data_IF_786312827594
#
_entry.id   IF_786312827594
#
_cell.length_a   1.000
_cell.length_b   1.000
_cell.length_c   1.000
_cell.angle_alpha   90.00
_cell.angle_beta   90.00
_cell.angle_gamma   90.00
#
_symmetry.space_group_name_H-M   'P 1'
#
loop_
_entity.id
_entity.type
_entity.pdbx_description
1 polymer ?
#
# COMPACT_ATOMS: atom_id res chain seq x y z
N UNK A 1 7.13 18.48 -13.09
CA UNK A 1 7.60 17.33 -12.31
C UNK A 1 8.89 17.92 -11.81
N UNK A 2 9.36 18.44 -10.67
CA UNK A 2 10.71 18.30 -10.12
C UNK A 2 11.17 17.30 -9.66
N UNK A 3 12.73 17.20 -9.71
CA UNK A 3 13.16 16.10 -9.55
C UNK A 3 12.81 15.38 -8.08
N UNK A 4 12.44 16.36 -6.86
CA UNK A 4 11.88 16.29 -5.40
C UNK A 4 10.69 15.85 -5.44
N UNK A 5 10.07 16.28 -6.17
CA UNK A 5 8.66 16.03 -6.11
C UNK A 5 8.55 14.50 -6.74
N UNK A 6 9.21 13.64 -7.46
CA UNK A 6 9.30 12.38 -7.90
C UNK A 6 9.97 11.74 -6.90
N UNK A 7 10.90 11.76 -6.43
CA UNK A 7 11.36 11.67 -4.88
C UNK A 7 11.09 11.07 -4.10
N UNK A 8 9.87 12.28 -3.51
CA UNK A 8 8.97 12.40 -2.14
C UNK A 8 7.90 11.36 -2.71
N UNK A 9 7.24 11.20 -3.94
CA UNK A 9 6.21 10.53 -4.04
C UNK A 9 6.74 8.66 -4.39
N UNK A 10 8.33 8.50 -4.48
CA UNK A 10 8.62 7.07 -4.63
C UNK A 10 9.05 6.53 -3.15
N UNK A 11 8.89 7.62 -2.45
CA UNK A 11 9.20 7.41 -0.68
C UNK A 11 8.04 6.76 -0.26
N UNK A 12 6.76 8.01 -0.47
CA UNK A 12 5.88 7.68 -0.16
C UNK A 12 5.12 6.45 -0.72
N UNK A 13 5.35 6.01 -1.91
CA UNK A 13 5.23 4.68 -2.35
C UNK A 13 5.71 3.32 -1.83
N UNK A 14 7.18 3.99 -1.58
CA UNK A 14 8.11 2.56 -0.47
C UNK A 14 7.18 2.37 0.61
N UNK A 15 7.20 3.43 1.18
CA UNK A 15 6.66 3.46 2.81
C UNK A 15 5.06 2.53 2.57
N UNK A 16 4.21 2.78 1.73
CA UNK A 16 2.69 1.86 1.61
C UNK A 16 3.37 0.68 1.22
N UNK A 17 4.56 0.18 0.52
CA UNK A 17 4.70 -1.32 -0.24
C UNK A 17 5.46 -1.87 1.00
N UNK A 18 5.88 -1.39 2.07
CA UNK A 18 6.60 -1.36 3.45
C UNK A 18 5.56 -2.40 3.70
N UNK A 19 4.57 -1.24 4.28
CA UNK A 19 3.16 -1.79 5.38
C UNK A 19 2.47 -3.15 4.65
N UNK A 20 1.85 -2.71 3.68
CA UNK A 20 1.08 -4.26 2.60
C UNK A 20 2.45 -5.61 3.05
N UNK A 21 3.47 -5.47 2.93
CA UNK A 21 4.80 -6.53 2.70
C UNK A 21 4.65 -6.92 4.06
N UNK A 22 4.56 -5.94 5.16
CA UNK A 22 4.72 -6.39 6.59
C UNK A 22 3.45 -6.88 6.93
N UNK A 23 1.98 -6.55 7.06
CA UNK A 23 0.88 -6.89 7.28
C UNK A 23 0.73 -8.37 6.38
N UNK A 24 0.96 -8.35 5.30
CA UNK A 24 1.19 -9.91 4.19
C UNK A 24 1.86 -10.76 5.25
N UNK A 25 3.01 -10.56 5.56
CA UNK A 25 3.82 -11.71 6.55
C UNK A 25 3.21 -11.84 7.73
N UNK A 26 2.54 -10.96 8.36
CA UNK A 26 1.92 -11.35 9.45
C UNK A 26 0.73 -12.39 8.86
N UNK A 27 0.40 -12.31 8.35
CA UNK A 27 -1.04 -13.49 7.47
C UNK A 27 -0.04 -15.19 7.81
N UNK A 28 -0.51 -15.83 8.67
CA UNK A 28 0.04 -16.90 8.79
C UNK A 28 -1.32 -18.22 8.52
N UNK A 29 -0.96 -19.27 8.30
CA UNK A 29 -1.91 -20.21 8.62
C UNK A 29 -2.10 -21.49 9.50
N UNK A 30 -1.25 -20.73 10.85
CA UNK A 30 -1.21 -21.18 12.04
C UNK A 30 -2.22 -19.88 12.92
N UNK A 31 -2.88 -19.33 12.28
CA UNK A 31 -3.58 -18.39 13.31
C UNK A 31 -5.27 -19.05 12.72
N UNK A 32 -5.76 -18.34 14.06
CA UNK A 32 -7.13 -18.31 13.83
C UNK A 32 -8.20 -17.60 13.00
N UNK A 33 -9.11 -18.63 12.69
CA UNK A 33 -10.04 -18.15 11.96
C UNK A 33 -10.28 -15.85 12.52
N UNK A 34 -11.02 -16.14 13.21
CA UNK A 34 -10.77 -14.36 13.74
C UNK A 34 -10.07 -13.57 13.50
N UNK A 35 -8.52 -13.94 13.87
CA UNK A 35 -7.11 -13.56 13.63
C UNK A 35 -7.06 -13.19 12.35
N UNK A 36 -7.21 -14.12 11.40
CA UNK A 36 -6.75 -14.34 9.75
C UNK A 36 -7.86 -13.08 9.35
N UNK A 37 -9.20 -12.92 9.87
CA UNK A 37 -9.93 -12.22 9.05
C UNK A 37 -9.91 -10.61 9.65
N UNK A 38 -9.64 -10.46 11.08
CA UNK A 38 -8.98 -9.11 11.52
C UNK A 38 -7.57 -8.46 10.50
N UNK A 39 -6.82 -9.85 10.33
CA UNK A 39 -5.75 -9.30 9.43
C UNK A 39 -5.97 -9.25 7.83
N UNK A 40 -6.43 -9.71 7.26
CA UNK A 40 -7.15 -9.38 6.29
C UNK A 40 -7.94 -7.91 5.95
N UNK A 41 -8.70 -7.61 6.77
CA UNK A 41 -9.08 -6.00 7.06
C UNK A 41 -8.15 -5.03 6.99
N UNK A 42 -7.36 -5.21 7.74
CA UNK A 42 -6.50 -4.26 8.04
C UNK A 42 -5.37 -3.95 6.29
N UNK A 43 -5.48 -5.39 6.08
CA UNK A 43 -4.61 -5.34 4.60
C UNK A 43 -5.43 -4.42 3.68
N UNK A 44 -6.57 -4.99 3.64
CA UNK A 44 -7.67 -4.76 2.68
C UNK A 44 -7.55 -3.37 3.17
N UNK A 45 -7.47 -2.15 4.18
CA UNK A 45 -7.77 -1.05 4.61
C UNK A 45 -6.61 -0.12 3.96
N UNK A 46 -5.16 -0.92 4.21
CA UNK A 46 -3.97 -0.77 3.88
C UNK A 46 -3.60 -0.26 2.50
N UNK A 47 -4.28 -1.40 1.44
CA UNK A 47 -3.77 -1.06 0.06
C UNK A 47 -5.64 -0.29 -0.52
N UNK A 48 -6.43 0.14 0.38
CA UNK A 48 -7.48 1.54 -0.13
C UNK A 48 -6.70 2.72 0.17
N UNK A 49 -5.73 2.69 1.24
CA UNK A 49 -5.57 4.15 1.27
C UNK A 49 -3.88 4.13 -0.17
N UNK A 50 -3.81 3.52 0.34
CA UNK A 50 -2.22 3.19 -1.33
C UNK A 50 -2.77 3.79 -2.54
N UNK A 51 -4.25 2.92 -2.89
CA UNK A 51 -4.67 3.14 -3.95
C UNK A 51 -5.16 4.38 -4.39
N UNK A 52 -5.97 5.17 -2.47
CA UNK A 52 -6.45 6.12 -2.93
C UNK A 52 -4.83 7.68 -2.94
N UNK A 53 -3.76 7.25 -2.21
CA UNK A 53 -2.64 8.10 -2.13
C UNK A 53 -2.02 7.96 -3.70
N UNK A 54 -2.04 6.75 -4.38
CA UNK A 54 -1.34 6.83 -5.90
C UNK A 54 -2.73 7.48 -7.17
N UNK A 55 -4.12 7.31 -6.80
CA UNK A 55 -4.92 8.50 -7.37
C UNK A 55 -4.65 9.75 -7.02
N UNK A 56 -4.26 10.19 -6.14
CA UNK A 56 -3.67 11.80 -5.36
C UNK A 56 -2.58 12.04 -6.53
N UNK A 57 -2.01 11.83 -6.64
CA UNK A 57 -0.29 12.04 -7.77
C UNK A 57 -0.65 12.25 -8.85
N UNK A 58 -0.53 13.50 -9.36
CA UNK A 58 -0.50 14.20 -10.49
C UNK A 58 0.22 13.23 -11.89
N UNK A 59 -0.24 12.25 -11.94
CA UNK A 59 0.33 11.17 -12.42
C UNK A 59 -0.90 11.20 -13.66
N UNK A 60 -0.98 12.12 -14.97
CA UNK A 60 -1.37 11.80 -16.34
C UNK A 60 -1.26 10.56 -16.66
N UNK A 61 -1.85 9.39 -16.61
CA UNK A 61 -1.71 7.89 -17.17
C UNK A 61 -1.46 8.26 -18.59
N UNK A 62 -0.50 8.37 -19.28
CA UNK A 62 -0.08 8.55 -20.76
C UNK A 62 -0.17 6.80 -21.21
N UNK A 63 -1.13 6.61 -21.24
CA UNK A 63 -1.05 5.20 -21.64
C UNK A 63 -0.16 5.28 -23.49
N UNK A 64 1.05 4.27 -23.48
CA UNK A 64 1.55 4.40 -24.05
C UNK A 64 1.36 3.06 -25.20
#
# INVERSE_FOLDING_TARGET
MTHIETSRVNEVIGINIGRVQEAARQLSAALELEQLEERIADLEKTIAELKEGLAALPYKRTLA
#
